data_IF_906797551135
#
_entry.id   IF_906797551135
#
_cell.length_a   1.000
_cell.length_b   1.000
_cell.length_c   1.000
_cell.angle_alpha   90.00
_cell.angle_beta   90.00
_cell.angle_gamma   90.00
#
_symmetry.space_group_name_H-M   'P 1'
#
loop_
_entity.id
_entity.type
_entity.pdbx_description
1 polymer ?
#
# COMPACT_ATOMS: atom_id res chain seq x y z
N UNK A 1 27.02 33.21 -4.06
CA UNK A 1 27.20 31.75 -3.14
C UNK A 1 25.90 31.61 -2.84
N UNK A 2 25.27 32.32 -1.88
CA UNK A 2 23.56 32.26 -0.97
C UNK A 2 22.80 32.06 -2.74
N UNK A 3 22.80 32.44 -3.52
CA UNK A 3 21.73 31.77 -4.66
C UNK A 3 22.32 30.44 -4.86
N UNK A 4 23.36 29.64 -5.01
CA UNK A 4 23.89 28.41 -5.19
C UNK A 4 23.37 27.31 -4.29
N UNK A 5 23.36 27.47 -2.93
CA UNK A 5 22.95 27.27 -1.71
C UNK A 5 21.23 26.40 -2.09
N UNK A 6 20.37 28.02 -2.12
CA UNK A 6 19.52 27.54 -2.27
C UNK A 6 18.62 26.20 -3.50
N UNK A 7 19.49 26.66 -4.70
CA UNK A 7 19.14 25.82 -5.69
C UNK A 7 19.46 23.80 -5.64
N UNK A 8 20.64 24.26 -4.60
CA UNK A 8 21.10 22.70 -4.44
C UNK A 8 19.64 22.37 -2.99
N UNK A 9 19.47 23.01 -2.03
CA UNK A 9 18.62 22.69 -1.27
C UNK A 9 16.99 22.47 -1.90
N UNK A 10 16.87 23.25 -3.10
CA UNK A 10 15.51 23.06 -3.52
C UNK A 10 15.79 21.09 -4.27
N UNK A 11 16.92 20.70 -5.18
CA UNK A 11 16.93 19.75 -5.57
C UNK A 11 16.45 18.47 -4.42
N UNK A 12 17.44 18.51 -3.19
CA UNK A 12 17.63 17.35 -2.30
C UNK A 12 15.70 17.33 -1.96
N UNK A 13 15.24 18.00 -1.84
CA UNK A 13 13.96 17.85 -0.89
C UNK A 13 12.94 16.95 -1.87
N UNK A 14 13.14 17.16 -3.73
CA UNK A 14 12.90 16.33 -4.22
C UNK A 14 13.23 15.03 -4.03
N UNK A 15 13.56 14.37 -3.48
CA UNK A 15 14.35 12.84 -3.15
C UNK A 15 13.95 12.30 -2.23
N UNK A 16 13.23 13.05 -1.12
CA UNK A 16 12.79 12.83 0.18
C UNK A 16 11.56 12.11 -0.19
N UNK A 17 11.22 12.04 -1.15
CA UNK A 17 9.70 11.47 -1.34
C UNK A 17 9.50 9.93 -1.95
N UNK A 18 10.76 9.01 -2.27
CA UNK A 18 10.71 7.89 -2.42
C UNK A 18 10.23 6.83 -1.55
N UNK A 19 9.17 6.84 -0.68
CA UNK A 19 8.80 5.73 0.06
C UNK A 19 8.28 4.71 -0.07
N UNK A 20 8.97 3.94 -1.17
CA UNK A 20 8.45 2.75 -1.68
C UNK A 20 9.88 1.11 -1.35
N UNK A 21 9.37 0.12 -0.63
CA UNK A 21 9.74 -1.14 -0.83
C UNK A 21 9.24 -1.30 -2.85
N UNK A 22 10.66 -1.42 -3.54
CA UNK A 22 11.25 -2.40 -4.23
C UNK A 22 10.48 -3.56 -4.35
N UNK A 23 10.04 -4.26 -5.99
CA UNK A 23 9.31 -5.64 -5.73
C UNK A 23 10.64 -6.88 -5.35
N UNK A 24 11.60 -6.60 -5.75
CA UNK A 24 13.22 -7.06 -5.63
C UNK A 24 12.82 -7.63 -3.91
N UNK A 25 12.76 -6.49 -3.14
CA UNK A 25 13.02 -6.80 -1.46
C UNK A 25 11.63 -7.05 -1.27
N UNK A 26 10.25 -7.76 -1.49
CA UNK A 26 9.16 -8.48 -1.48
C UNK A 26 10.04 -9.57 -0.89
N UNK A 27 9.78 -10.03 0.15
CA UNK A 27 9.42 -11.58 0.58
C UNK A 27 8.98 -12.77 -0.51
N UNK A 28 9.69 -13.83 -0.15
CA UNK A 28 9.39 -15.13 -1.01
C UNK A 28 8.09 -15.00 -1.45
N UNK A 29 7.23 -15.49 -0.43
CA UNK A 29 5.70 -15.58 -0.87
C UNK A 29 4.89 -14.43 -1.36
N UNK A 30 4.98 -13.24 -0.62
CA UNK A 30 4.00 -12.30 -1.32
C UNK A 30 4.91 -12.20 -3.19
N UNK A 31 6.36 -12.89 -3.53
CA UNK A 31 6.60 -12.49 -4.42
C UNK A 31 6.08 -13.43 -5.82
N UNK A 32 5.71 -14.89 -5.07
CA UNK A 32 5.06 -15.90 -5.60
C UNK A 32 3.63 -15.86 -6.48
N UNK A 33 2.60 -14.76 -5.24
CA UNK A 33 2.21 -14.32 -5.39
C UNK A 33 1.65 -12.63 -6.61
N UNK A 34 2.15 -11.65 -6.03
CA UNK A 34 2.52 -9.93 -6.82
C UNK A 34 1.57 -10.30 -8.05
N UNK A 35 2.35 -10.60 -9.19
CA UNK A 35 2.40 -10.65 -10.39
C UNK A 35 0.52 -11.32 -11.22
N UNK A 36 0.41 -12.60 -10.05
CA UNK A 36 -0.97 -13.08 -10.39
C UNK A 36 -1.94 -12.09 -9.85
N UNK A 37 -2.08 -11.83 -9.02
CA UNK A 37 -3.15 -10.78 -8.22
C UNK A 37 -3.49 -9.95 -8.59
N UNK A 38 -1.92 -9.08 -8.96
CA UNK A 38 -1.69 -7.77 -9.63
C UNK A 38 -2.66 -7.85 -11.06
N UNK A 39 -2.14 -8.79 -11.55
CA UNK A 39 -2.98 -9.25 -13.09
C UNK A 39 -4.25 -9.25 -13.17
N UNK A 40 -5.06 -10.28 -12.33
CA UNK A 40 -6.33 -10.29 -11.71
C UNK A 40 -6.68 -8.91 -11.31
N UNK A 41 -6.39 -8.18 -10.14
CA UNK A 41 -7.14 -7.08 -9.98
C UNK A 41 -7.11 -6.19 -10.74
N UNK A 42 -6.46 -5.78 -11.99
CA UNK A 42 -5.96 -4.83 -12.50
C UNK A 42 -7.24 -4.88 -13.66
N UNK A 43 -7.34 -6.94 -13.93
CA UNK A 43 -8.35 -6.51 -14.74
C UNK A 43 -9.93 -6.44 -14.70
N UNK A 44 -9.90 -6.67 -13.17
CA UNK A 44 -11.46 -6.56 -12.20
C UNK A 44 -11.61 -5.43 -12.49
N UNK A 45 -11.18 -4.66 -12.11
CA UNK A 45 -11.06 -3.23 -12.42
C UNK A 45 -10.97 -2.25 -13.13
N UNK A 46 -10.56 -2.36 -14.28
CA UNK A 46 -10.22 -1.72 -15.36
C UNK A 46 -9.14 -0.43 -14.99
N UNK A 47 -8.95 -0.86 -13.93
CA UNK A 47 -7.63 0.23 -13.68
C UNK A 47 -6.45 0.55 -14.33
N UNK A 48 -6.00 2.04 -14.85
CA UNK A 48 -4.65 2.42 -15.46
C UNK A 48 -3.33 1.84 -14.67
N UNK A 49 -2.65 1.49 -15.65
CA UNK A 49 -1.17 1.02 -14.33
C UNK A 49 -0.38 2.50 -14.21
N UNK A 50 -0.41 3.12 -15.08
CA UNK A 50 0.16 4.94 -14.43
C UNK A 50 -0.40 5.03 -13.18
N UNK A 51 -1.78 4.80 -12.81
CA UNK A 51 -2.27 4.94 -11.14
C UNK A 51 -1.71 4.20 -10.34
N UNK A 52 -1.50 2.79 -10.81
CA UNK A 52 -0.81 1.92 -9.99
C UNK A 52 0.40 2.60 -9.33
N UNK A 53 1.21 2.64 -10.78
CA UNK A 53 3.01 2.93 -10.40
C UNK A 53 2.95 4.35 -9.42
N UNK A 54 1.27 5.14 -9.59
CA UNK A 54 1.72 6.59 -8.76
C UNK A 54 1.39 5.88 -7.43
N UNK A 55 1.07 4.63 -7.23
CA UNK A 55 0.19 4.66 -5.83
C UNK A 55 1.87 3.84 -5.44
N UNK A 56 2.33 3.08 -6.24
CA UNK A 56 3.49 2.15 -6.08
C UNK A 56 4.66 3.64 -5.38
N UNK A 57 4.72 4.90 -5.91
CA UNK A 57 5.52 6.06 -5.13
C UNK A 57 4.88 6.98 -3.96
N UNK A 58 4.35 6.08 -3.92
CA UNK A 58 3.31 6.73 -2.28
C UNK A 58 2.73 7.94 -2.73
N UNK A 59 1.89 8.09 -3.81
CA UNK A 59 0.86 9.01 -4.58
C UNK A 59 -0.56 8.49 -4.38
N UNK A 60 -1.44 8.43 -3.65
CA UNK A 60 -2.39 7.99 -3.53
C UNK A 60 -3.73 8.75 -3.97
N UNK A 61 -4.57 8.58 -4.81
CA UNK A 61 -4.98 9.56 -5.39
C UNK A 61 -6.50 8.69 -5.09
N UNK A 62 -7.46 9.65 -5.36
CA UNK A 62 -9.24 9.46 -5.17
C UNK A 62 -10.01 9.20 -6.50
N UNK A 63 -9.11 8.32 -7.04
CA UNK A 63 -9.74 7.56 -7.86
C UNK A 63 -10.48 6.13 -7.70
N UNK A 64 -11.48 6.17 -8.41
CA UNK A 64 -12.55 4.89 -7.75
C UNK A 64 -11.65 3.72 -8.65
N UNK A 65 -11.20 3.68 -9.51
CA UNK A 65 -10.55 2.18 -10.20
C UNK A 65 -9.30 1.87 -9.34
N UNK A 66 -8.66 3.04 -8.67
CA UNK A 66 -7.53 2.33 -7.71
C UNK A 66 -8.25 2.13 -6.50
N UNK A 67 -9.13 2.35 -5.84
CA UNK A 67 -9.06 2.09 -4.37
C UNK A 67 -9.94 1.10 -4.77
N UNK A 68 -10.76 0.47 -5.94
CA UNK A 68 -11.17 -0.78 -6.38
C UNK A 68 -9.94 -1.99 -5.96
N UNK A 69 -8.79 -1.55 -6.70
CA UNK A 69 -7.85 -2.60 -7.16
C UNK A 69 -7.04 -2.80 -5.72
N UNK A 70 -7.13 -1.93 -4.95
CA UNK A 70 -6.64 -1.79 -4.08
C UNK A 70 -7.53 -2.66 -2.81
N UNK A 71 -8.62 -2.87 -3.07
CA UNK A 71 -9.80 -3.38 -2.22
C UNK A 71 -9.87 -5.17 -2.74
N UNK A 72 -9.71 -5.21 -4.35
CA UNK A 72 -9.52 -6.40 -4.90
C UNK A 72 -8.16 -7.31 -4.10
N UNK A 73 -6.82 -6.42 -3.89
CA UNK A 73 -5.56 -7.01 -3.69
C UNK A 73 -5.70 -7.63 -2.15
N UNK A 74 -6.12 -6.62 -1.44
CA UNK A 74 -6.40 -6.64 -0.29
C UNK A 74 -7.19 -8.05 -0.30
N UNK A 75 -8.57 -8.32 -0.54
CA UNK A 75 -9.47 -9.75 -0.15
C UNK A 75 -8.80 -10.48 -1.09
N UNK A 76 -8.22 -10.78 -1.92
CA UNK A 76 -7.45 -11.87 -2.73
C UNK A 76 -6.06 -12.31 -1.75
N UNK A 77 -5.23 -11.48 -1.32
CA UNK A 77 -4.66 -11.94 -1.11
C UNK A 77 -4.78 -12.41 0.62
N UNK A 78 -5.69 -11.81 1.57
CA UNK A 78 -5.79 -11.55 2.50
C UNK A 78 -7.12 -11.39 3.20
N UNK A 79 -8.35 -12.63 2.50
CA UNK A 79 -9.39 -12.83 2.34
C UNK A 79 -9.72 -12.14 3.99
N UNK A 80 -11.00 -11.50 3.83
CA UNK A 80 -11.29 -10.34 5.21
C UNK A 80 -12.90 -10.95 4.91
N UNK A 81 -13.57 -11.84 5.76
CA UNK A 81 -14.87 -11.74 6.26
C UNK A 81 -15.77 -10.44 6.05
N UNK A 82 -16.93 -10.06 6.65
CA UNK A 82 -18.38 -9.44 6.44
C UNK A 82 -17.74 -8.78 7.19
N UNK A 83 -17.20 -8.98 8.04
CA UNK A 83 -16.49 -7.71 9.28
C UNK A 83 -15.10 -7.13 8.95
N UNK A 84 -14.96 -6.96 7.49
CA UNK A 84 -13.36 -6.73 7.23
C UNK A 84 -12.41 -6.97 7.94
N UNK A 85 -12.05 -7.87 8.89
CA UNK A 85 -11.15 -8.27 9.55
C UNK A 85 -9.38 -8.71 9.09
N UNK A 86 -8.53 -8.07 9.26
CA UNK A 86 -7.27 -8.73 8.79
C UNK A 86 -6.98 -10.01 9.64
N UNK A 87 -6.26 -10.78 9.08
CA UNK A 87 -5.92 -12.04 9.50
C UNK A 87 -4.67 -12.09 9.61
N UNK A 88 -4.26 -11.74 10.83
CA UNK A 88 -2.79 -11.40 11.62
C UNK A 88 -1.98 -12.57 10.68
N UNK A 89 -2.02 -13.61 10.82
CA UNK A 89 -1.32 -15.11 10.72
C UNK A 89 -0.96 -14.99 9.06
N UNK A 90 -2.50 -14.55 8.24
CA UNK A 90 -1.83 -14.54 6.61
C UNK A 90 -0.91 -13.17 6.15
N UNK A 91 -1.30 -11.94 7.19
CA UNK A 91 -0.51 -10.98 6.95
C UNK A 91 0.73 -10.97 7.14
N UNK A 92 1.41 -11.69 8.55
CA UNK A 92 2.57 -11.82 8.83
C UNK A 92 3.22 -13.03 7.86
N UNK A 93 2.06 -13.70 7.64
CA UNK A 93 3.09 -14.74 6.58
C UNK A 93 3.80 -13.85 4.94
N UNK A 94 2.24 -12.95 4.75
CA UNK A 94 3.15 -12.27 3.30
C UNK A 94 4.21 -11.05 3.14
N UNK A 95 4.27 -10.62 4.59
CA UNK A 95 5.66 -9.67 5.21
C UNK A 95 6.53 -10.09 5.16
N UNK A 96 7.31 -9.24 4.69
CA UNK A 96 9.36 -10.04 4.72
C UNK A 96 9.26 -9.59 5.80
N UNK A 97 10.31 -10.96 6.10
CA UNK A 97 10.92 -10.76 7.82
C UNK A 97 11.33 -9.72 8.21
N UNK A 98 11.98 -8.76 7.81
CA UNK A 98 12.56 -7.55 8.00
C UNK A 98 11.43 -7.11 8.54
N UNK A 99 10.21 -6.88 8.56
CA UNK A 99 9.18 -6.22 8.53
C UNK A 99 7.77 -6.66 9.03
N UNK A 100 8.21 -7.65 9.66
CA UNK A 100 7.41 -8.61 10.55
C UNK A 100 6.62 -7.72 11.83
N UNK A 101 7.88 -6.63 12.25
CA UNK A 101 7.53 -5.71 13.49
C UNK A 101 6.12 -5.20 12.56
N UNK A 102 6.16 -4.61 11.52
CA UNK A 102 5.32 -3.48 10.95
C UNK A 102 3.77 -3.85 10.93
N UNK A 103 3.85 -5.24 11.12
CA UNK A 103 2.27 -5.83 11.44
C UNK A 103 1.21 -5.04 12.18
N UNK A 104 1.78 -4.36 13.35
CA UNK A 104 1.08 -3.59 14.21
C UNK A 104 0.14 -2.80 13.78
N UNK A 105 1.10 -1.84 12.73
CA UNK A 105 0.56 -0.50 11.96
C UNK A 105 -1.10 -1.14 11.36
N UNK A 106 -0.75 -2.20 10.55
CA UNK A 106 -1.53 -2.95 9.76
C UNK A 106 -2.59 -3.25 10.23
N UNK A 107 -2.71 -4.01 11.50
CA UNK A 107 -3.72 -4.28 12.28
C UNK A 107 -4.42 -2.73 12.80
N UNK A 108 -3.39 -1.85 13.37
CA UNK A 108 -4.49 -1.06 13.95
C UNK A 108 -4.82 0.19 13.19
N UNK A 109 -4.35 0.57 11.51
CA UNK A 109 -4.89 0.72 11.02
C UNK A 109 -6.45 0.34 10.09
N UNK A 110 -6.61 -1.16 10.03
CA UNK A 110 -7.58 -2.07 9.89
C UNK A 110 -8.57 -1.88 11.14
N UNK A 111 -8.15 -1.93 12.26
CA UNK A 111 -9.38 -1.26 12.94
C UNK A 111 -9.86 0.07 13.18
N UNK A 112 -9.20 0.83 12.61
CA UNK A 112 -9.80 2.31 12.50
C UNK A 112 -10.80 2.56 11.59
N UNK A 113 -10.20 2.11 10.62
CA UNK A 113 -10.93 1.75 8.81
C UNK A 113 -12.24 1.32 9.24
N UNK A 114 -12.45 0.25 9.89
CA UNK A 114 -13.95 -0.48 10.41
C UNK A 114 -14.54 0.31 10.98
N UNK A 115 -14.16 1.08 11.86
CA UNK A 115 -15.22 2.16 12.60
C UNK A 115 -16.14 3.24 11.87
N UNK A 116 -15.49 3.08 10.68
CA UNK A 116 -15.95 4.34 9.62
C UNK A 116 -17.10 3.87 8.85
N UNK A 117 -17.99 4.52 8.90
CA UNK A 117 -19.66 4.42 8.24
C UNK A 117 -19.92 4.66 6.88
N UNK A 118 -18.63 3.54 6.16
CA UNK A 118 -18.31 3.89 4.83
C UNK A 118 -18.95 2.52 3.72
N UNK A 119 -18.49 2.26 2.67
CA UNK A 119 -18.20 1.39 1.96
C UNK A 119 -17.04 0.44 2.24
N UNK A 120 -16.87 -1.01 2.17
CA UNK A 120 -15.91 -1.52 1.90
C UNK A 120 -14.56 -1.16 0.94
N UNK A 121 -15.06 -0.48 0.10
CA UNK A 121 -14.00 -0.58 -0.55
C UNK A 121 -13.09 0.95 -0.19
N UNK A 122 -13.91 2.18 0.20
CA UNK A 122 -13.55 3.08 0.99
C UNK A 122 -12.82 2.74 2.16
N UNK A 123 -13.77 1.86 3.03
CA UNK A 123 -12.76 1.74 4.46
C UNK A 123 -11.60 1.23 4.27
N UNK A 124 -11.10 -0.06 3.30
CA UNK A 124 -10.09 -0.73 2.79
C UNK A 124 -8.80 0.97 2.15
N UNK A 125 -9.52 1.95 1.17
CA UNK A 125 -8.69 2.83 1.08
C UNK A 125 -7.88 3.66 2.03
N UNK A 126 -8.91 4.08 3.16
CA UNK A 126 -8.70 4.97 4.34
C UNK A 126 -7.96 4.13 5.26
N UNK A 127 -8.11 2.59 5.16
CA UNK A 127 -6.89 1.50 5.89
C UNK A 127 -5.03 1.78 5.45
N UNK A 128 -5.29 1.96 3.87
CA UNK A 128 -4.19 2.06 2.62
C UNK A 128 -3.55 3.56 3.47
N UNK A 129 -4.50 4.54 3.16
CA UNK A 129 -3.84 5.66 3.51
C UNK A 129 -3.51 5.83 4.88
N UNK A 130 -3.87 4.68 6.04
CA UNK A 130 -3.21 4.87 7.31
C UNK A 130 -2.03 4.48 7.08
N UNK A 131 -2.02 2.70 6.48
CA UNK A 131 -1.06 2.31 6.30
C UNK A 131 0.79 2.89 5.92
N UNK A 132 -0.07 3.64 4.91
CA UNK A 132 1.42 4.73 4.57
C UNK A 132 1.63 5.61 5.51
N UNK A 133 0.96 6.61 5.92
CA UNK A 133 1.01 7.64 7.06
C UNK A 133 2.09 6.59 8.20
N UNK A 134 2.29 5.30 8.78
CA UNK A 134 2.36 5.05 9.77
C UNK A 134 3.46 3.79 9.66
N UNK A 135 3.89 3.11 9.03
CA UNK A 135 4.91 2.44 8.16
C UNK A 135 5.93 3.09 8.01
N UNK A 136 6.87 2.87 8.08
CA UNK A 136 8.27 3.05 7.22
C UNK A 136 7.98 3.09 5.81
N UNK A 137 8.44 4.21 4.92
CA UNK A 137 8.56 4.65 3.83
C UNK A 137 8.92 3.55 2.68
N UNK A 138 10.29 3.45 3.33
CA UNK A 138 11.19 1.72 2.92
C UNK A 138 10.59 0.71 2.67
N UNK A 139 9.46 0.84 3.83
CA UNK A 139 8.85 -1.07 4.25
C UNK A 139 6.98 -0.73 3.36
N UNK A 140 6.96 0.49 2.52
CA UNK A 140 5.79 0.57 2.51
C UNK A 140 5.60 -0.65 0.67
N UNK A 141 5.03 -1.86 0.84
CA UNK A 141 4.52 -2.52 0.50
C UNK A 141 2.79 -1.79 -0.75
N UNK A 142 3.15 -1.70 -2.15
CA UNK A 142 2.12 -1.60 -2.65
C UNK A 142 2.68 -1.77 -4.45
N UNK A 143 1.84 -2.84 -5.04
CA UNK A 143 2.23 -2.88 -6.34
C UNK A 143 1.18 -3.40 -7.45
#
# INVERSE_FOLDING_TARGET
>A
MRSIFAQILLVCLIHLALGKLEKKDFGPRLLEKVDIWHNICQRLTDVKEELIQKAIEGQLTEDDALQRYTYCLWNIGLPMGDKMQLNETLLRYYLPDMHKADAVHYLKCNAEAREKQVDHVKRIWEMEKCIQKTVDNEHFIFF
#
